data_IF_368925284177
#
_entry.id   IF_368925284177
#
_cell.length_a   1.000
_cell.length_b   1.000
_cell.length_c   1.000
_cell.angle_alpha   90.00
_cell.angle_beta   90.00
_cell.angle_gamma   90.00
#
_symmetry.space_group_name_H-M   'P 1'
#
loop_
_entity.id
_entity.type
_entity.pdbx_description
1 polymer ?
#
# COMPACT_ATOMS: atom_id res chain seq x y z
N UNK A 1 16.05 3.65 -7.14
CA UNK A 1 16.40 3.74 -5.86
C UNK A 1 17.48 5.22 -6.06
N UNK A 2 17.19 5.86 -5.29
CA UNK A 2 17.87 7.66 -5.12
C UNK A 2 19.46 7.52 -5.00
N UNK A 3 19.93 6.35 -4.10
CA UNK A 3 21.30 6.62 -3.80
C UNK A 3 21.96 5.88 -5.05
N UNK A 4 21.88 4.82 -5.94
CA UNK A 4 22.69 4.43 -6.97
C UNK A 4 21.82 4.99 -8.55
N UNK A 5 20.86 6.07 -8.46
CA UNK A 5 19.80 6.19 -9.94
C UNK A 5 19.75 5.18 -10.44
N UNK A 6 19.71 4.08 -9.86
CA UNK A 6 18.79 2.80 -10.79
C UNK A 6 18.25 2.35 -10.85
N UNK A 7 17.40 1.90 -11.58
CA UNK A 7 15.62 1.19 -11.59
C UNK A 7 15.56 0.35 -10.62
N UNK A 8 14.59 -0.01 -9.77
CA UNK A 8 14.84 -0.71 -8.92
C UNK A 8 16.40 -1.25 -7.52
N UNK A 9 17.04 0.25 -7.67
CA UNK A 9 18.17 -0.59 -7.46
C UNK A 9 19.06 -1.07 -7.58
N UNK A 10 18.86 -1.59 -8.98
CA UNK A 10 20.14 -2.64 -9.89
C UNK A 10 21.00 -2.78 -9.61
N UNK A 11 21.87 -1.66 -9.68
CA UNK A 11 23.45 -1.16 -9.93
C UNK A 11 24.01 -1.55 -8.57
N UNK A 12 23.21 -1.44 -7.83
CA UNK A 12 23.30 -2.30 -5.90
C UNK A 12 23.10 -3.32 -5.41
N UNK A 13 22.14 -4.20 -6.30
CA UNK A 13 22.07 -5.81 -6.50
C UNK A 13 20.93 -5.67 -5.39
N UNK A 14 20.10 -4.72 -5.03
CA UNK A 14 18.73 -4.36 -4.57
C UNK A 14 17.43 -4.82 -5.22
N UNK A 15 17.34 -5.03 -6.57
CA UNK A 15 16.06 -5.93 -7.24
C UNK A 15 16.25 -5.49 -8.63
N UNK A 16 15.30 -5.70 -9.31
CA UNK A 16 14.87 -5.71 -10.72
C UNK A 16 13.73 -5.13 -11.31
N UNK A 17 13.66 -4.87 -11.91
CA UNK A 17 12.31 -4.00 -13.06
C UNK A 17 11.27 -5.64 -13.98
N UNK A 18 10.34 -6.14 -13.29
CA UNK A 18 9.92 -7.58 -13.89
C UNK A 18 8.53 -7.34 -14.09
N UNK A 19 8.31 -8.36 -14.62
CA UNK A 19 6.70 -8.48 -15.35
C UNK A 19 5.86 -9.11 -13.99
N UNK A 20 4.57 -8.18 -13.98
CA UNK A 20 3.70 -8.59 -13.04
C UNK A 20 3.08 -9.80 -12.75
N UNK A 21 3.50 -10.84 -11.89
CA UNK A 21 2.86 -12.06 -11.37
C UNK A 21 1.20 -11.86 -11.14
N UNK A 22 0.56 -12.72 -12.07
CA UNK A 22 -0.78 -12.82 -11.33
C UNK A 22 -1.49 -13.95 -11.27
N UNK A 23 -2.41 -14.07 -10.55
CA UNK A 23 -3.05 -15.08 -10.36
C UNK A 23 -3.91 -15.97 -11.27
N UNK A 24 -3.34 -17.04 -11.28
CA UNK A 24 -4.70 -17.89 -12.05
C UNK A 24 -5.35 -18.63 -11.40
N UNK A 25 -5.86 -18.30 -10.18
CA UNK A 25 -7.03 -19.37 -9.52
C UNK A 25 -7.95 -18.93 -9.92
N UNK A 26 -9.25 -19.41 -9.58
CA UNK A 26 -10.49 -19.47 -10.11
C UNK A 26 -11.21 -18.34 -9.13
N UNK A 27 -11.84 -17.15 -9.79
CA UNK A 27 -12.55 -16.36 -8.58
C UNK A 27 -13.79 -16.80 -8.30
N UNK A 28 -14.68 -16.32 -7.34
CA UNK A 28 -15.75 -16.85 -7.39
C UNK A 28 -17.25 -16.12 -8.02
N UNK A 29 -18.56 -17.20 -8.02
CA UNK A 29 -19.40 -16.48 -9.05
C UNK A 29 -19.81 -15.08 -8.65
N UNK A 30 -19.72 -14.39 -7.71
CA UNK A 30 -20.53 -13.72 -7.15
C UNK A 30 -20.29 -12.03 -7.68
N UNK A 31 -19.24 -12.06 -8.24
CA UNK A 31 -19.21 -11.06 -9.55
C UNK A 31 -19.15 -11.65 -10.96
N UNK A 32 -20.31 -11.19 -11.43
CA UNK A 32 -20.31 -11.64 -12.86
C UNK A 32 -19.81 -10.80 -13.77
N UNK A 33 -19.24 -9.80 -13.69
CA UNK A 33 -18.54 -9.06 -14.95
C UNK A 33 -17.35 -9.16 -15.25
N UNK A 34 -16.28 -8.83 -15.80
CA UNK A 34 -15.26 -9.07 -16.43
C UNK A 34 -14.53 -8.02 -17.12
N UNK A 35 -13.46 -7.30 -16.84
CA UNK A 35 -12.91 -6.05 -17.30
C UNK A 35 -13.95 -4.99 -17.13
N UNK A 36 -14.52 -4.38 -15.78
CA UNK A 36 -15.17 -3.16 -15.53
C UNK A 36 -14.76 -3.00 -14.48
N UNK A 37 -13.85 -3.52 -13.59
CA UNK A 37 -13.24 -2.70 -12.16
C UNK A 37 -11.97 -2.86 -12.38
N UNK A 38 -11.45 -2.07 -12.38
CA UNK A 38 -10.01 -1.26 -12.09
C UNK A 38 -9.06 -2.22 -11.27
N UNK A 39 -9.50 -3.33 -10.31
CA UNK A 39 -9.12 -4.11 -8.89
C UNK A 39 -8.97 -5.55 -9.72
N UNK A 40 -9.69 -5.65 -11.10
CA UNK A 40 -9.51 -7.14 -11.53
C UNK A 40 -8.21 -7.30 -11.67
N UNK A 41 -7.39 -8.72 -11.01
CA UNK A 41 -6.03 -8.67 -11.30
C UNK A 41 -5.10 -7.82 -11.04
N UNK A 42 -5.11 -6.96 -10.19
CA UNK A 42 -4.64 -6.36 -9.37
C UNK A 42 -3.16 -6.36 -9.77
N UNK A 43 -1.74 -5.41 -10.01
CA UNK A 43 -2.46 -3.85 -10.72
C UNK A 43 -2.64 -4.12 -12.40
N UNK A 44 -2.30 -5.59 -12.88
CA UNK A 44 -2.90 -4.70 -14.47
C UNK A 44 -2.92 -3.80 -15.12
N UNK A 45 -4.05 -3.22 -14.92
CA UNK A 45 -4.56 -2.32 -15.75
C UNK A 45 -4.15 -0.74 -15.38
N UNK A 46 -3.29 -0.87 -14.69
CA UNK A 46 -2.37 0.04 -14.47
C UNK A 46 -0.60 0.02 -14.79
N UNK A 47 -0.17 -0.96 -14.37
CA UNK A 47 0.99 -1.22 -14.82
C UNK A 47 1.03 -2.83 -14.69
N UNK A 48 2.08 -3.17 -16.00
CA UNK A 48 2.58 -4.64 -16.21
C UNK A 48 3.95 -4.83 -15.97
N UNK A 49 4.45 -3.94 -15.11
CA UNK A 49 5.98 -4.58 -14.73
C UNK A 49 5.87 -3.37 -13.36
N UNK A 50 6.78 -4.04 -12.23
CA UNK A 50 6.98 -3.45 -10.76
C UNK A 50 8.34 -3.73 -10.64
N UNK A 51 8.91 -3.55 -9.30
CA UNK A 51 10.58 -3.76 -9.03
C UNK A 51 10.05 -5.11 -7.84
N UNK A 52 10.83 -5.97 -8.45
CA UNK A 52 11.07 -7.03 -7.74
C UNK A 52 12.37 -7.57 -6.85
N UNK A 53 12.27 -7.10 -5.62
CA UNK A 53 13.47 -6.64 -4.73
C UNK A 53 14.39 -7.89 -4.48
N UNK A 54 15.47 -8.39 -4.28
CA UNK A 54 16.25 -9.22 -3.69
C UNK A 54 16.34 -9.05 -2.29
N UNK A 55 16.39 -10.33 -1.89
CA UNK A 55 17.06 -10.85 -0.18
C UNK A 55 16.04 -10.41 0.74
N UNK A 56 16.24 -9.58 1.46
CA UNK A 56 15.67 -8.59 2.47
C UNK A 56 15.25 -7.30 2.05
N UNK A 57 15.53 -6.92 0.52
CA UNK A 57 14.98 -4.99 0.35
C UNK A 57 13.86 -5.33 0.00
N UNK A 58 12.76 -4.33 -0.02
CA UNK A 58 11.65 -4.02 -0.02
C UNK A 58 11.01 -2.41 -0.91
N UNK A 59 9.92 -2.26 -0.66
CA UNK A 59 9.78 -1.21 -1.06
C UNK A 59 9.63 -0.56 -2.49
N UNK A 60 8.79 0.28 -2.60
CA UNK A 60 8.40 0.89 -4.19
C UNK A 60 9.76 0.85 -5.37
N UNK A 61 10.97 0.79 -5.00
CA UNK A 61 11.98 1.30 -5.47
C UNK A 61 13.43 0.23 -4.78
N UNK A 62 12.66 -0.89 -3.74
CA UNK A 62 14.00 -1.63 -3.41
C UNK A 62 14.67 -1.11 -2.46
N UNK A 63 14.32 0.48 -1.67
CA UNK A 63 15.08 1.32 -0.96
C UNK A 63 15.00 0.43 0.23
N UNK A 64 14.12 -0.15 0.62
CA UNK A 64 13.33 0.48 2.28
C UNK A 64 13.59 -1.82 2.55
N UNK A 65 13.56 -2.35 3.55
CA UNK A 65 14.01 -3.44 4.48
C UNK A 65 12.81 -3.92 4.67
N UNK A 66 12.77 -5.50 4.08
CA UNK A 66 11.57 -6.17 4.75
C UNK A 66 10.90 -6.26 6.19
N UNK A 67 10.03 -6.26 6.56
CA UNK A 67 9.45 -5.86 7.75
C UNK A 67 10.15 -6.81 8.55
N UNK A 68 10.62 -6.51 9.86
CA UNK A 68 11.63 -7.42 10.61
C UNK A 68 13.18 -7.26 10.46
N UNK A 69 13.33 -6.51 9.80
CA UNK A 69 14.69 -6.09 9.14
C UNK A 69 14.72 -4.68 9.14
N UNK A 70 16.44 -4.22 9.48
CA UNK A 70 16.61 -2.61 9.32
C UNK A 70 18.34 -2.90 9.13
N UNK A 71 18.88 -1.50 8.52
CA UNK A 71 20.13 -1.50 8.87
C UNK A 71 19.89 -0.81 7.36
N UNK A 72 21.50 -0.30 6.08
CA UNK A 72 21.72 0.10 5.57
C UNK A 72 21.37 -1.57 4.00
N UNK A 73 21.85 -2.79 4.67
CA UNK A 73 21.71 -4.18 3.85
C UNK A 73 20.54 -4.90 4.41
N UNK A 74 20.05 -4.29 5.24
CA UNK A 74 18.97 -5.16 5.50
C UNK A 74 19.37 -6.84 6.48
N UNK A 75 20.36 -6.77 6.81
CA UNK A 75 20.82 -7.53 7.71
C UNK A 75 20.49 -7.86 9.23
N UNK A 76 20.02 -6.37 9.84
CA UNK A 76 19.93 -6.46 11.19
C UNK A 76 18.43 -6.60 11.32
N UNK A 77 18.28 -7.68 12.59
CA UNK A 77 17.22 -8.11 12.58
C UNK A 77 16.55 -7.06 13.86
N UNK A 78 15.00 -6.80 13.62
CA UNK A 78 14.68 -5.58 14.48
C UNK A 78 12.94 -6.29 14.49
N UNK A 79 12.89 -6.44 16.04
CA UNK A 79 11.71 -6.78 16.44
C UNK A 79 10.92 -5.92 17.37
N UNK A 80 9.21 -5.30 17.02
CA UNK A 80 8.82 -4.49 17.68
C UNK A 80 7.56 -4.94 18.37
N UNK A 81 7.15 -4.29 19.45
CA UNK A 81 6.08 -4.98 20.01
C UNK A 81 4.91 -3.81 20.08
N UNK A 82 3.94 -4.68 19.56
CA UNK A 82 2.44 -3.66 20.05
C UNK A 82 1.60 -4.10 20.85
N UNK A 83 2.01 -2.66 22.29
CA UNK A 83 1.34 -2.64 23.38
C UNK A 83 -0.22 -2.78 23.05
N UNK A 84 -0.55 -2.94 24.04
CA UNK A 84 -2.26 -3.02 24.88
C UNK A 84 -2.27 -1.73 24.67
N UNK A 85 -3.13 -0.50 24.30
CA UNK A 85 -3.19 0.68 25.00
C UNK A 85 -3.45 1.38 25.92
N UNK A 86 -4.35 0.21 26.59
CA UNK A 86 -4.38 0.92 28.03
C UNK A 86 -3.48 0.87 29.20
N UNK A 87 -2.57 0.27 28.94
CA UNK A 87 -0.84 -0.45 29.00
C UNK A 87 -0.33 0.45 29.27
N UNK A 88 -0.38 1.82 27.78
CA UNK A 88 0.94 2.38 27.84
C UNK A 88 0.81 3.46 29.13
N UNK A 89 2.21 4.35 29.11
CA UNK A 89 1.95 5.16 30.06
C UNK A 89 1.45 6.58 29.32
N UNK A 90 1.31 7.70 30.26
CA UNK A 90 0.99 8.90 29.64
C UNK A 90 1.77 9.79 28.35
N UNK A 91 3.34 9.57 28.70
CA UNK A 91 3.74 9.86 27.36
C UNK A 91 3.74 8.66 26.04
N UNK A 92 3.48 8.11 26.78
CA UNK A 92 3.69 6.60 25.03
C UNK A 92 2.17 7.03 24.33
N UNK A 93 0.97 7.41 25.34
CA UNK A 93 -0.33 7.65 24.53
C UNK A 93 -0.45 8.97 23.98
N UNK A 94 0.39 9.74 25.25
CA UNK A 94 0.69 11.13 23.69
C UNK A 94 1.07 11.48 22.82
N UNK A 95 2.77 10.41 22.87
CA UNK A 95 3.01 10.16 21.39
C UNK A 95 2.50 9.82 20.34
N UNK A 96 1.91 8.40 20.62
CA UNK A 96 0.80 7.87 19.70
C UNK A 96 -0.09 9.11 19.25
N UNK A 97 -0.78 9.77 20.04
CA UNK A 97 -2.04 10.86 19.42
C UNK A 97 -1.31 11.69 18.60
N UNK A 98 0.00 12.45 19.38
CA UNK A 98 0.82 13.26 18.13
C UNK A 98 0.98 13.13 16.99
N UNK A 99 1.83 11.44 16.97
CA UNK A 99 1.89 10.60 15.64
C UNK A 99 1.26 10.68 14.38
N UNK A 100 -0.32 10.05 15.12
CA UNK A 100 -1.70 9.87 14.05
C UNK A 100 -1.85 11.35 14.11
N UNK A 101 -1.59 12.53 14.76
CA UNK A 101 -2.09 13.73 13.74
C UNK A 101 -1.22 14.33 13.33
N UNK A 102 0.00 14.31 13.48
CA UNK A 102 1.35 14.39 12.35
C UNK A 102 1.03 13.67 10.91
N UNK A 103 0.34 12.28 11.09
CA UNK A 103 0.54 11.80 9.88
C UNK A 103 -0.98 12.39 9.09
N UNK A 104 -2.08 13.11 9.60
CA UNK A 104 -3.04 13.69 9.17
C UNK A 104 -2.71 14.73 8.80
N UNK A 105 -1.57 15.51 8.83
CA UNK A 105 -1.30 17.08 8.57
C UNK A 105 -0.37 16.82 7.68
N UNK A 106 0.96 15.67 7.27
CA UNK A 106 2.14 15.80 6.37
C UNK A 106 1.52 14.84 4.98
N UNK A 107 1.43 15.94 4.22
CA UNK A 107 1.32 15.13 2.43
C UNK A 107 2.83 13.54 2.36
N UNK A 108 1.88 12.39 2.18
CA UNK A 108 2.52 11.13 1.85
C UNK A 108 3.48 11.53 1.19
N UNK A 109 4.74 11.45 1.07
CA UNK A 109 6.22 11.42 0.40
C UNK A 109 5.80 10.71 -0.82
N UNK A 110 5.39 9.39 -0.69
CA UNK A 110 5.87 8.11 -1.95
C UNK A 110 4.70 7.72 -2.27
N UNK A 111 3.43 8.37 -1.78
CA UNK A 111 1.95 8.12 -2.70
C UNK A 111 1.24 9.51 -3.19
N UNK A 112 0.27 9.09 -3.72
CA UNK A 112 -0.72 9.89 -4.08
C UNK A 112 -2.11 9.13 -4.91
N UNK A 113 -3.12 9.28 -5.10
CA UNK A 113 -4.71 8.66 -5.30
C UNK A 113 -5.14 8.79 -6.50
N UNK A 114 -5.65 8.39 -7.09
CA UNK A 114 -6.25 8.44 -8.42
C UNK A 114 -7.47 9.09 -8.08
N UNK A 115 -8.25 9.96 -8.40
CA UNK A 115 -9.19 10.64 -8.46
C UNK A 115 -10.60 10.64 -9.67
N UNK A 116 -9.89 9.14 -10.39
CA UNK A 116 -10.75 8.88 -11.81
C UNK A 116 -10.63 7.64 -11.73
N UNK A 117 -11.35 6.67 -12.94
CA UNK A 117 -10.97 5.00 -12.94
C UNK A 117 -10.28 5.63 -14.11
N UNK A 118 -9.54 3.87 -14.62
CA UNK A 118 -8.50 4.13 -15.64
C UNK A 118 -9.01 4.36 -16.87
N UNK A 119 -10.69 4.11 -17.19
CA UNK A 119 -11.11 4.97 -18.32
C UNK A 119 -11.21 6.18 -18.42
N UNK A 120 -11.76 6.55 -17.18
CA UNK A 120 -11.80 8.49 -17.34
C UNK A 120 -10.02 9.45 -17.62
N UNK A 121 -9.34 8.44 -17.10
CA UNK A 121 -7.89 8.95 -17.58
C UNK A 121 -7.72 8.68 -18.62
N UNK A 122 -8.31 8.23 -19.31
CA UNK A 122 -8.24 8.07 -20.83
C UNK A 122 -6.97 6.66 -21.35
N UNK A 123 -6.99 5.63 -20.37
CA UNK A 123 -6.28 4.83 -20.43
C UNK A 123 -4.94 4.94 -20.30
N UNK A 124 -4.61 5.70 -19.27
CA UNK A 124 -3.66 5.99 -18.52
C UNK A 124 -2.73 7.38 -19.40
N UNK A 125 -3.73 7.83 -20.84
CA UNK A 125 -3.06 9.33 -21.35
C UNK A 125 -2.84 10.20 -20.76
N UNK A 126 -4.32 10.73 -19.95
CA UNK A 126 -4.34 11.75 -19.02
C UNK A 126 -4.33 11.49 -17.46
N UNK A 127 -3.57 11.40 -17.10
CA UNK A 127 -3.26 10.66 -15.26
C UNK A 127 -3.86 11.79 -14.46
N UNK A 128 -5.00 11.32 -13.41
CA UNK A 128 -5.23 12.19 -12.58
C UNK A 128 -5.41 11.84 -11.36
N UNK A 129 -4.51 12.63 -10.58
CA UNK A 129 -4.11 11.98 -9.51
C UNK A 129 -3.83 13.57 -8.46
N UNK A 130 -4.05 12.62 -6.79
CA UNK A 130 -3.69 13.70 -6.14
C UNK A 130 -2.93 13.92 -5.00
N UNK A 131 -2.02 14.78 -4.47
CA UNK A 131 -1.72 14.38 -3.43
C UNK A 131 -2.54 13.84 -1.85
N UNK A 132 -1.95 13.19 -1.00
CA UNK A 132 -2.89 12.98 -0.13
C UNK A 132 -2.19 13.04 1.29
N UNK A 133 -2.58 13.11 2.38
CA UNK A 133 -1.99 13.02 3.57
C UNK A 133 -1.78 11.46 4.06
N UNK A 134 -0.82 11.17 4.81
CA UNK A 134 -0.82 9.45 5.74
C UNK A 134 -1.48 9.01 5.80
N UNK A 135 -2.12 9.72 6.74
CA UNK A 135 -3.42 9.14 7.31
C UNK A 135 -4.66 9.30 6.42
N UNK A 136 -4.75 9.98 5.35
CA UNK A 136 -6.26 10.09 4.76
C UNK A 136 -5.78 8.63 3.54
N UNK A 137 -4.48 8.48 2.94
CA UNK A 137 -4.31 7.43 2.40
C UNK A 137 -4.77 6.32 3.03
N UNK A 138 -4.58 5.95 3.84
CA UNK A 138 -5.19 4.04 4.81
C UNK A 138 -6.06 4.53 4.75
N UNK A 139 -7.44 5.37 4.63
CA UNK A 139 -8.80 5.76 4.79
C UNK A 139 -9.25 5.66 3.35
N UNK A 140 -8.52 6.17 2.38
CA UNK A 140 -8.45 6.00 1.13
C UNK A 140 -8.36 4.24 -0.09
N UNK A 141 -7.20 3.37 1.02
CA UNK A 141 -7.06 2.03 0.32
C UNK A 141 -7.72 1.22 0.49
N UNK A 142 -8.75 1.90 2.16
CA UNK A 142 -9.35 1.05 2.92
C UNK A 142 -10.63 1.21 2.42
N UNK A 143 -11.12 2.45 1.51
CA UNK A 143 -12.36 2.69 0.55
C UNK A 143 -12.25 1.56 -0.78
N UNK A 144 -11.12 2.30 -1.07
CA UNK A 144 -11.09 1.68 -2.83
C UNK A 144 -11.17 -0.07 -2.25
N UNK A 145 -10.57 -0.31 -1.56
CA UNK A 145 -10.50 -2.05 -1.73
C UNK A 145 -12.04 -2.44 -1.49
N UNK A 146 -12.83 -1.75 -0.68
CA UNK A 146 -14.06 -2.01 -0.29
C UNK A 146 -15.33 -1.21 -0.85
N UNK A 147 -15.10 -0.56 -2.07
CA UNK A 147 -15.95 0.03 -2.64
C UNK A 147 -17.05 -0.71 -3.77
N UNK A 148 -18.28 0.01 -3.98
CA UNK A 148 -19.21 -1.18 -4.91
C UNK A 148 -18.23 -0.66 -6.68
N UNK A 149 -18.51 -1.86 -7.18
CA UNK A 149 -17.95 -2.17 -9.08
C UNK A 149 -18.86 -0.90 -9.84
N UNK A 150 -18.28 0.07 -10.48
CA UNK A 150 -18.86 0.64 -11.57
C UNK A 150 -19.82 0.22 -12.86
N UNK A 151 -21.02 0.40 -12.87
CA UNK A 151 -21.36 -0.02 -13.97
C UNK A 151 -22.06 0.64 -15.17
N UNK A 152 -22.06 0.15 -16.16
CA UNK A 152 -21.96 1.35 -17.60
C UNK A 152 -23.70 1.58 -17.10
N UNK A 153 -24.22 3.07 -17.53
CA UNK A 153 -24.81 3.65 -17.40
C UNK A 153 -24.96 4.62 -16.00
N UNK A 154 -24.21 4.59 -14.83
CA UNK A 154 -23.94 5.20 -13.93
C UNK A 154 -24.61 4.12 -12.64
N UNK A 155 -24.86 2.94 -12.84
CA UNK A 155 -25.11 2.04 -11.70
C UNK A 155 -23.71 1.63 -11.24
N UNK A 156 -24.02 0.74 -9.73
CA UNK A 156 -23.39 0.38 -9.40
C UNK A 156 -23.14 -1.13 -8.93
N UNK A 157 -22.51 -2.14 -8.62
CA UNK A 157 -22.63 -3.50 -8.36
C UNK A 157 -21.80 -3.65 -6.78
N UNK A 158 -22.85 -3.61 -5.55
CA UNK A 158 -22.30 -3.90 -4.42
C UNK A 158 -21.61 -5.26 -3.45
N UNK A 159 -22.43 -5.86 -4.37
CA UNK A 159 -21.86 -7.47 -4.11
C UNK A 159 -20.43 -8.09 -4.19
N UNK A 160 -19.42 -7.06 -4.00
CA UNK A 160 -18.30 -6.99 -4.10
C UNK A 160 -17.21 -6.59 -3.11
N UNK A 161 -16.54 -7.17 -2.31
CA UNK A 161 -15.29 -6.44 -1.50
C UNK A 161 -13.92 -7.16 -1.59
N UNK A 162 -13.09 -6.38 -1.90
CA UNK A 162 -11.60 -6.94 -1.72
C UNK A 162 -10.73 -6.84 -0.45
N UNK A 163 -11.48 -6.45 0.49
CA UNK A 163 -10.96 -6.70 1.77
C UNK A 163 -11.90 -7.17 3.20
N UNK A 164 -12.94 -7.82 2.79
CA UNK A 164 -13.67 -8.49 3.73
C UNK A 164 -14.67 -9.58 3.20
N UNK A 165 -15.47 -10.17 3.77
CA UNK A 165 -16.40 -11.43 3.28
C UNK A 165 -16.09 -12.27 2.41
N UNK A 166 -14.49 -12.49 2.57
CA UNK A 166 -13.52 -13.43 1.92
C UNK A 166 -12.26 -13.39 2.92
N UNK A 167 -12.02 -14.93 2.50
CA UNK A 167 -10.23 -14.87 3.19
C UNK A 167 -9.34 -14.39 3.14
N UNK A 168 -9.55 -13.28 1.91
CA UNK A 168 -8.98 -12.27 2.35
C UNK A 168 -8.41 -11.45 3.02
N UNK A 169 -9.76 -11.23 4.36
CA UNK A 169 -9.95 -10.19 4.87
C UNK A 169 -9.12 -10.12 6.16
N UNK A 170 -8.16 -11.00 6.66
CA UNK A 170 -7.54 -11.31 7.73
C UNK A 170 -5.70 -11.03 7.22
N UNK A 171 -5.69 -11.51 6.00
CA UNK A 171 -3.72 -11.10 5.54
C UNK A 171 -3.94 -9.85 4.81
N UNK A 172 -5.00 -9.16 4.31
CA UNK A 172 -5.42 -7.98 3.68
C UNK A 172 -4.92 -6.57 5.15
N UNK A 173 -6.06 -7.03 5.75
CA UNK A 173 -5.56 -5.91 6.94
C UNK A 173 -4.39 -5.82 8.14
N UNK A 174 -3.89 -7.27 8.14
CA UNK A 174 -2.68 -7.69 8.24
C UNK A 174 -1.44 -6.63 7.71
N UNK A 175 -1.35 -6.93 6.34
CA UNK A 175 -0.32 -5.86 5.54
C UNK A 175 -0.59 -4.45 5.56
N UNK A 176 -1.91 -3.98 5.61
CA UNK A 176 -2.75 -2.42 6.35
C UNK A 176 -2.10 -1.73 7.56
N UNK A 177 -2.24 -2.72 8.26
CA UNK A 177 -1.19 -2.27 9.26
C UNK A 177 0.06 -2.42 9.49
N UNK A 178 0.63 -2.90 8.98
CA UNK A 178 2.18 -2.93 9.13
C UNK A 178 2.50 -1.95 7.86
N UNK A 179 1.92 -1.55 6.87
CA UNK A 179 2.55 0.01 5.95
C UNK A 179 1.64 1.31 6.62
N UNK A 180 0.37 1.08 7.30
CA UNK A 180 -0.07 2.05 8.50
C UNK A 180 1.52 2.54 8.99
N UNK A 181 1.72 1.47 9.70
CA UNK A 181 2.85 1.92 11.10
C UNK A 181 3.80 2.29 10.51
N UNK A 182 4.60 1.63 9.28
CA UNK A 182 5.84 1.80 8.43
C UNK A 182 5.90 3.45 7.72
N UNK A 183 4.69 3.87 7.21
CA UNK A 183 4.41 5.20 6.87
C UNK A 183 4.27 6.42 7.90
N UNK A 184 3.73 5.39 8.85
CA UNK A 184 4.31 6.77 10.44
C UNK A 184 5.50 6.61 10.37
N UNK A 185 6.09 5.88 10.95
CA UNK A 185 7.56 5.64 11.64
C UNK A 185 8.60 6.29 10.33
N UNK A 186 8.29 6.58 9.33
CA UNK A 186 9.06 7.39 8.20
C UNK A 186 8.57 8.98 8.24
N UNK A 187 7.49 9.50 8.61
CA UNK A 187 7.37 10.81 8.67
C UNK A 187 8.01 11.51 10.11
N UNK A 188 7.59 10.51 11.52
CA UNK A 188 7.40 10.97 12.44
C UNK A 188 9.09 10.76 12.35
N UNK A 189 9.75 9.96 11.83
CA UNK A 189 11.59 9.82 12.27
C UNK A 189 11.36 8.65 13.04
N UNK A 190 10.70 8.48 13.70
CA UNK A 190 10.80 7.07 14.73
C UNK A 190 10.57 5.71 14.40
N UNK A 191 11.74 5.24 13.88
CA UNK A 191 11.69 3.29 13.27
C UNK A 191 11.30 2.60 14.96
N UNK A 192 11.13 3.05 15.98
CA UNK A 192 10.91 2.28 16.71
C UNK A 192 9.07 2.20 17.72
N UNK A 193 8.38 3.40 16.71
CA UNK A 193 6.94 3.52 16.84
C UNK A 193 6.30 2.07 16.61
N UNK A 194 5.16 1.59 17.41
CA UNK A 194 4.51 0.43 16.81
C UNK A 194 2.77 0.86 17.43
#
# INVERSE_FOLDING_TARGET
>A
WPADNSTCGEASGRGSCQDVVISNSSVGTQFPFLGIDDRENWPIVFYNRTCQCQGNFTGYNCGECRYGYTGPNCTIRRTLVRKEIFKLTTAEKDKFIAYLNLAKHTISPDYVIPTATYEQMSNGSSPMFVDINVYDLFVWLHYYASRDAFLAGGGVWANIDFAHEAPGFLPWHRFFLLLWEREIQKVAGDDNFT
#
